data_IF_924030945469
#
_entry.id   IF_924030945469
#
_cell.length_a   1.000
_cell.length_b   1.000
_cell.length_c   1.000
_cell.angle_alpha   90.00
_cell.angle_beta   90.00
_cell.angle_gamma   90.00
#
_symmetry.space_group_name_H-M   'P 1'
#
loop_
_entity.id
_entity.type
_entity.pdbx_description
1 polymer ?
#
# COMPACT_ATOMS: atom_id res chain seq x y z
N UNK A 1 -16.27 0.65 13.38
CA UNK A 1 -15.99 0.83 11.39
C UNK A 1 -14.74 1.63 11.13
N UNK A 2 -14.86 3.08 11.59
CA UNK A 2 -13.36 3.80 10.92
C UNK A 2 -12.11 3.63 11.68
N UNK A 3 -12.49 2.87 12.63
CA UNK A 3 -10.95 2.28 13.61
C UNK A 3 -10.44 1.35 12.34
N UNK A 4 -10.99 0.49 11.67
CA UNK A 4 -10.59 -1.19 11.45
C UNK A 4 -10.05 -0.23 9.99
N UNK A 5 -10.37 0.33 9.41
CA UNK A 5 -9.89 0.79 8.06
C UNK A 5 -8.35 1.39 8.16
N UNK A 6 -8.34 2.43 9.55
CA UNK A 6 -7.04 2.87 9.81
C UNK A 6 -5.97 1.25 10.75
N UNK A 7 -6.44 1.12 11.22
CA UNK A 7 -5.46 -0.16 11.52
C UNK A 7 -5.05 -1.02 10.77
N UNK A 8 -5.98 -1.81 9.96
CA UNK A 8 -5.60 -1.88 8.42
C UNK A 8 -4.62 -1.76 7.38
N UNK A 9 -5.32 -0.13 7.34
CA UNK A 9 -3.98 0.65 6.60
C UNK A 9 -2.38 0.85 7.08
N UNK A 10 -2.51 0.73 8.38
CA UNK A 10 -0.94 0.60 9.33
C UNK A 10 -0.60 -0.81 9.53
N UNK A 11 -1.30 -1.52 9.59
CA UNK A 11 -0.64 -3.55 9.78
C UNK A 11 -0.51 -3.73 8.02
N UNK A 12 -1.07 -2.91 7.12
CA UNK A 12 -0.38 -3.80 5.74
C UNK A 12 0.72 -2.72 5.29
N UNK A 13 0.77 -1.27 5.98
CA UNK A 13 2.14 -0.65 5.41
C UNK A 13 3.07 -0.94 6.21
N UNK A 14 2.83 -1.46 7.37
CA UNK A 14 3.96 -2.08 8.05
C UNK A 14 4.54 -3.52 7.73
N UNK A 15 4.06 -4.40 6.93
CA UNK A 15 4.13 -5.60 6.61
C UNK A 15 4.54 -5.27 5.23
N UNK A 16 4.73 -4.54 4.47
CA UNK A 16 5.13 -4.03 3.30
C UNK A 16 6.32 -3.33 3.23
N UNK A 17 6.74 -2.63 3.81
CA UNK A 17 8.02 -2.19 4.95
C UNK A 17 9.11 -3.51 5.10
N UNK A 18 8.15 -4.22 6.02
CA UNK A 18 8.94 -5.25 6.61
C UNK A 18 9.80 -6.15 5.21
N UNK A 19 8.96 -6.33 4.24
CA UNK A 19 9.16 -7.51 3.22
C UNK A 19 10.01 -6.50 2.50
N UNK A 20 10.03 -5.36 2.10
CA UNK A 20 10.66 -4.82 1.28
C UNK A 20 12.23 -4.57 2.03
N UNK A 21 12.96 -4.66 2.97
CA UNK A 21 13.67 -4.84 4.15
C UNK A 21 14.57 -5.68 4.02
N UNK A 22 13.92 -6.74 4.08
CA UNK A 22 14.10 -8.27 3.85
C UNK A 22 14.62 -8.64 2.22
N UNK A 23 14.08 -8.03 1.21
CA UNK A 23 14.42 -8.00 -0.32
C UNK A 23 16.02 -7.44 -0.25
N UNK A 24 16.63 -8.37 0.34
CA UNK A 24 18.16 -8.11 0.07
C UNK A 24 19.01 -8.50 -1.90
N UNK A 25 18.27 -8.93 -2.03
CA UNK A 25 18.48 -9.95 -3.42
C UNK A 25 19.09 -8.53 -4.08
N UNK A 26 20.24 -8.81 -4.92
CA UNK A 26 20.39 -7.98 -6.37
C UNK A 26 19.49 -7.61 -7.32
N UNK A 27 18.10 -8.43 -7.44
CA UNK A 27 17.04 -8.05 -8.13
C UNK A 27 16.15 -6.65 -7.18
N UNK A 28 16.48 -7.01 -6.07
CA UNK A 28 15.55 -5.92 -4.75
C UNK A 28 16.16 -4.39 -5.11
N UNK A 29 17.74 -4.26 -5.04
CA UNK A 29 18.30 -3.29 -5.05
C UNK A 29 18.10 -2.40 -6.20
N UNK A 30 17.92 -3.37 -7.35
CA UNK A 30 17.84 -2.55 -8.37
C UNK A 30 16.30 -2.15 -8.89
N UNK A 31 15.25 -3.00 -8.36
CA UNK A 31 13.61 -2.98 -8.72
C UNK A 31 13.18 -2.40 -7.23
N UNK A 32 13.74 -2.15 -6.11
CA UNK A 32 12.97 -2.31 -5.25
C UNK A 32 11.85 -0.74 -4.77
N UNK A 33 12.56 0.50 -5.61
CA UNK A 33 12.10 1.88 -5.93
C UNK A 33 11.13 1.47 -6.87
N UNK A 34 10.88 1.16 -7.98
CA UNK A 34 10.02 0.61 -9.04
C UNK A 34 8.72 0.01 -8.02
N UNK A 35 9.09 -0.95 -7.46
CA UNK A 35 8.01 -1.91 -7.04
C UNK A 35 7.57 -1.13 -5.74
N UNK A 36 8.43 -0.07 -4.75
CA UNK A 36 7.66 0.79 -3.92
C UNK A 36 6.47 1.73 -4.53
N UNK A 37 6.61 2.49 -5.75
CA UNK A 37 5.89 3.60 -6.40
C UNK A 37 4.83 2.57 -6.54
N UNK A 38 4.84 1.12 -7.58
CA UNK A 38 3.90 0.25 -7.34
C UNK A 38 2.64 -0.08 -6.24
N UNK A 39 3.34 -0.53 -5.23
CA UNK A 39 2.80 -0.74 -4.01
C UNK A 39 2.01 0.93 -3.31
N UNK A 40 2.62 1.94 -3.72
CA UNK A 40 1.76 3.50 -2.95
C UNK A 40 0.52 2.99 -3.93
N UNK A 41 0.71 2.47 -5.03
CA UNK A 41 -0.36 2.63 -6.06
C UNK A 41 -1.77 1.78 -5.96
N UNK A 42 -1.56 0.80 -5.12
CA UNK A 42 -2.42 -0.33 -4.47
C UNK A 42 -3.34 0.65 -3.55
N UNK A 43 -3.13 1.28 -2.31
CA UNK A 43 -4.11 1.78 -1.83
C UNK A 43 -5.36 3.25 -2.14
N UNK A 44 -3.81 4.11 -3.42
CA UNK A 44 -4.63 4.95 -3.83
C UNK A 44 -5.52 4.75 -4.93
N UNK A 45 -5.49 3.57 -5.48
CA UNK A 45 -6.03 3.07 -6.13
C UNK A 45 -7.52 2.42 -5.80
N UNK A 46 -7.23 2.27 -4.45
CA UNK A 46 -8.78 1.32 -3.86
C UNK A 46 -9.21 2.37 -3.52
N UNK A 47 -8.64 3.92 -2.94
CA UNK A 47 -9.09 5.09 -2.59
C UNK A 47 -10.08 5.40 -3.81
N UNK A 48 -9.31 5.69 -5.01
CA UNK A 48 -9.82 6.32 -6.17
C UNK A 48 -10.96 4.95 -6.91
N UNK A 49 -11.32 4.01 -6.58
CA UNK A 49 -12.25 3.29 -7.10
C UNK A 49 -13.41 3.25 -6.04
N UNK A 50 -13.43 3.38 -4.78
CA UNK A 50 -14.47 3.61 -3.71
C UNK A 50 -15.07 5.09 -3.73
N UNK A 51 -14.30 6.13 -4.33
CA UNK A 51 -14.70 7.53 -4.83
C UNK A 51 -16.12 7.82 -5.26
N UNK A 52 -16.22 6.89 -6.65
CA UNK A 52 -18.00 6.51 -7.51
C UNK A 52 -18.99 6.03 -6.66
N UNK A 53 -18.67 4.88 -5.50
CA UNK A 53 -19.61 4.68 -4.77
C UNK A 53 -19.74 5.24 -3.33
N UNK A 54 -19.18 6.62 -3.30
CA UNK A 54 -19.52 7.13 -1.96
C UNK A 54 -20.94 8.09 -2.30
N UNK A 55 -21.93 7.62 -1.86
CA UNK A 55 -23.31 8.88 -1.63
C UNK A 55 -23.00 10.82 -1.62
N UNK A 56 -23.06 11.01 -2.52
CA UNK A 56 -22.81 12.56 -2.02
C UNK A 56 -24.02 13.27 -1.19
N UNK A 57 -24.04 12.80 -0.21
CA UNK A 57 -24.75 12.83 0.87
C UNK A 57 -24.30 13.40 2.37
#
# INVERSE_FOLDING_TARGET
MNHVGFIAGLATGLWVGYFMTYWTSASGHYYGWRLSICLELVPALTFAAGLPWIPET
#
